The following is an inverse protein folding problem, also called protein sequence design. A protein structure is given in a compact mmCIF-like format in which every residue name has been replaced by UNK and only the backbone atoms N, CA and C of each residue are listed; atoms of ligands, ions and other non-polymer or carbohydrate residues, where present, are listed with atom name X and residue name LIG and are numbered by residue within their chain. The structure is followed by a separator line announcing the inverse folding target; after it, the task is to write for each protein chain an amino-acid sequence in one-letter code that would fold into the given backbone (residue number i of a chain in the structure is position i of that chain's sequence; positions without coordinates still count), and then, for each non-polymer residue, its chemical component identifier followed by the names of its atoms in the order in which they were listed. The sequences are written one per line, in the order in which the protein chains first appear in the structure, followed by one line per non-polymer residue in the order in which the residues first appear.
data_IF_028850328887
#
_entry.id   IF_028850328887
#
_cell.length_a   1.000
_cell.length_b   1.000
_cell.length_c   1.000
_cell.angle_alpha   90.00
_cell.angle_beta   90.00
_cell.angle_gamma   90.00
#
_symmetry.space_group_name_H-M   'P 1'
#
loop_
_entity.id
_entity.type
_entity.pdbx_description
1 polymer ?
#
# COMPACT_ATOMS: atom_id res chain seq x y z
N UNK A 1 -18.55 -9.98 0.66
CA UNK A 1 -17.69 -11.00 -0.15
C UNK A 1 -16.93 -12.01 0.65
N UNK A 2 -17.26 -13.04 -0.56
CA UNK A 2 -16.21 -14.27 0.12
C UNK A 2 -16.33 -14.73 1.31
N UNK A 3 -17.64 -14.43 1.88
CA UNK A 3 -18.05 -15.02 3.28
C UNK A 3 -17.73 -16.78 3.38
N UNK A 4 -18.30 -17.60 2.24
CA UNK A 4 -18.55 -19.01 2.26
C UNK A 4 -16.98 -19.53 2.31
N UNK A 5 -16.02 -18.93 1.42
CA UNK A 5 -14.62 -19.50 1.65
C UNK A 5 -13.93 -18.67 2.90
N UNK A 6 -14.29 -17.86 3.51
CA UNK A 6 -13.60 -17.25 4.86
C UNK A 6 -14.32 -18.21 5.78
N UNK A 7 -15.67 -18.65 5.49
CA UNK A 7 -15.97 -19.40 6.88
C UNK A 7 -15.47 -20.55 7.04
N UNK A 8 -14.88 -20.89 6.35
CA UNK A 8 -14.15 -22.30 6.15
C UNK A 8 -12.99 -22.59 6.84
N UNK A 9 -12.08 -20.96 6.85
CA UNK A 9 -10.67 -21.24 7.44
C UNK A 9 -10.61 -21.03 9.20
N UNK A 10 -9.66 -22.05 9.72
CA UNK A 10 -9.99 -21.78 11.14
C UNK A 10 -8.91 -20.01 11.14
N UNK A 11 -9.31 -20.04 12.74
CA UNK A 11 -8.33 -18.78 13.07
C UNK A 11 -6.69 -18.71 13.07
N UNK A 12 -5.72 -19.85 13.25
CA UNK A 12 -5.01 -20.27 12.19
C UNK A 12 -4.43 -20.12 11.48
N UNK A 13 -5.34 -20.51 10.48
CA UNK A 13 -4.90 -20.39 8.95
C UNK A 13 -5.19 -18.55 9.00
N UNK A 14 -6.41 -17.97 9.53
CA UNK A 14 -6.18 -16.24 9.30
C UNK A 14 -5.04 -15.76 10.17
N UNK A 15 -4.56 -16.12 11.49
CA UNK A 15 -3.02 -15.73 11.81
C UNK A 15 -2.09 -16.10 10.96
N UNK A 16 -2.09 -16.91 9.85
CA UNK A 16 -0.99 -17.61 9.06
C UNK A 16 -1.66 -16.33 7.97
N UNK A 17 -2.59 -16.23 7.12
CA UNK A 17 -2.50 -14.92 6.51
C UNK A 17 -1.99 -13.83 6.52
N UNK A 18 -2.50 -13.16 7.93
CA UNK A 18 -1.99 -12.25 8.59
C UNK A 18 -0.33 -11.84 8.70
N UNK A 19 0.49 -12.88 9.13
CA UNK A 19 1.40 -13.34 9.55
C UNK A 19 2.46 -13.16 8.03
N UNK A 20 2.41 -13.93 7.06
CA UNK A 20 2.72 -14.04 5.60
C UNK A 20 2.39 -12.45 4.94
N UNK A 21 1.04 -12.45 4.95
CA UNK A 21 1.00 -10.83 4.40
C UNK A 21 1.58 -9.91 4.81
N UNK A 22 2.38 -9.66 5.92
CA UNK A 22 3.12 -8.41 6.20
C UNK A 22 4.47 -8.21 5.29
N UNK A 23 4.85 -9.50 5.19
CA UNK A 23 5.78 -9.18 4.07
C UNK A 23 5.90 -8.27 2.85
N UNK A 24 4.20 -8.45 2.45
CA UNK A 24 4.42 -7.56 1.06
C UNK A 24 3.53 -6.43 1.13
N UNK A 25 3.16 -6.20 2.66
CA UNK A 25 2.33 -5.46 3.16
C UNK A 25 3.38 -3.67 3.54
N UNK A 26 4.35 -4.40 4.44
CA UNK A 26 5.66 -3.91 4.53
C UNK A 26 6.67 -3.68 3.95
N UNK A 27 6.34 -4.43 2.06
CA UNK A 27 7.38 -3.73 0.99
C UNK A 27 6.41 -2.38 0.50
N UNK A 28 5.12 -2.91 0.41
CA UNK A 28 4.25 -1.74 -0.32
C UNK A 28 4.53 0.14 0.57
N UNK A 29 4.46 -0.50 2.02
CA UNK A 29 4.33 1.14 2.87
C UNK A 29 6.03 0.52 2.81
N UNK A 30 7.46 0.48 2.76
CA UNK A 30 8.40 1.15 2.29
C UNK A 30 8.76 1.75 1.53
N UNK A 31 8.07 1.55 0.12
CA UNK A 31 7.45 2.13 -0.87
C UNK A 31 7.29 3.54 -0.64
N UNK A 32 6.15 3.56 0.18
CA UNK A 32 5.18 4.67 0.51
C UNK A 32 5.91 5.47 1.33
N UNK A 33 6.55 5.51 2.58
CA UNK A 33 7.80 5.71 3.55
C UNK A 33 8.65 6.25 2.97
N UNK A 34 9.00 6.18 1.93
CA UNK A 34 10.67 6.20 1.53
C UNK A 34 10.61 7.70 1.14
N UNK A 35 10.20 8.36 0.46
CA UNK A 35 9.72 9.72 0.18
C UNK A 35 9.53 11.00 1.67
N UNK A 36 8.65 10.40 1.98
CA UNK A 36 8.72 11.23 3.62
C UNK A 36 9.84 11.10 4.62
N UNK A 37 10.74 9.68 4.55
CA UNK A 37 12.33 9.50 5.16
C UNK A 37 12.99 10.59 4.58
N UNK A 38 13.16 11.13 3.07
CA UNK A 38 13.56 11.56 2.98
C UNK A 38 13.20 13.50 3.09
N UNK A 39 12.26 13.51 3.03
CA UNK A 39 11.49 14.50 3.03
C UNK A 39 12.00 14.86 5.07
N UNK A 40 12.18 13.97 6.06
CA UNK A 40 12.24 14.39 7.49
C UNK A 40 14.02 14.45 7.64
N UNK A 41 14.90 13.69 6.68
CA UNK A 41 16.66 14.21 6.35
C UNK A 41 16.28 15.78 5.96
N UNK A 42 15.74 16.13 4.84
CA UNK A 42 16.06 17.67 4.45
C UNK A 42 15.70 18.43 4.77
N UNK A 43 14.19 18.28 6.35
CA UNK A 43 13.84 19.15 7.01
C UNK A 43 14.86 19.57 8.29
N UNK A 44 15.91 18.55 8.33
CA UNK A 44 17.17 18.65 9.70
C UNK A 44 18.13 20.01 9.11
N UNK A 45 18.22 20.10 7.86
CA UNK A 45 19.11 20.73 7.44
C UNK A 45 18.69 22.46 6.91
N UNK A 46 17.46 22.04 6.19
CA UNK A 46 16.70 23.14 4.86
C UNK A 46 15.64 23.92 5.69
N UNK A 47 15.76 24.57 5.51
CA UNK A 47 14.49 25.55 6.02
C UNK A 47 13.51 25.66 5.04
N UNK A 48 12.63 25.16 4.90
CA UNK A 48 11.10 24.95 4.16
C UNK A 48 9.80 25.31 4.38
N UNK A 49 8.94 26.34 4.15
CA UNK A 49 7.97 26.99 4.60
C UNK A 49 7.22 26.04 5.36
N UNK A 50 6.45 25.82 6.10
CA UNK A 50 5.79 24.68 7.04
C UNK A 50 4.54 24.25 6.11
N UNK A 51 4.13 25.56 5.17
CA UNK A 51 2.79 25.37 4.42
C UNK A 51 3.22 24.46 2.97
N UNK A 52 4.68 24.29 2.63
CA UNK A 52 4.83 23.63 1.49
C UNK A 52 5.15 22.22 1.61
N UNK A 53 5.88 21.99 2.64
CA UNK A 53 6.19 20.90 3.49
C UNK A 53 4.78 20.04 3.65
N UNK A 54 3.69 20.74 4.48
CA UNK A 54 2.51 20.41 4.12
C UNK A 54 1.25 19.53 3.01
N UNK A 55 1.75 20.84 2.52
CA UNK A 55 1.03 20.72 0.65
C UNK A 55 1.55 19.62 0.11
N UNK A 56 2.63 19.33 0.14
CA UNK A 56 3.35 18.06 -0.79
C UNK A 56 2.99 16.96 -0.20
N UNK A 57 3.33 16.93 0.86
CA UNK A 57 3.27 15.33 1.64
C UNK A 57 1.47 14.79 1.66
N UNK A 58 0.49 16.33 1.86
CA UNK A 58 -0.98 16.23 2.18
C UNK A 58 -0.83 15.62 0.39
N UNK A 59 -0.78 16.50 -0.23
CA UNK A 59 -1.21 15.87 -2.07
C UNK A 59 -0.64 14.10 -1.98
N UNK A 60 0.88 14.05 -1.24
CA UNK A 60 1.38 12.49 -1.67
C UNK A 60 0.58 11.55 -1.55
N UNK A 61 0.13 11.80 0.10
CA UNK A 61 -0.49 10.90 0.72
C UNK A 61 -1.73 10.81 0.33
N UNK A 62 -2.71 12.00 -0.10
CA UNK A 62 -3.80 11.94 -0.59
C UNK A 62 -4.23 10.85 -1.79
N UNK A 63 -2.70 11.07 -2.89
CA UNK A 63 -2.91 10.01 -3.99
C UNK A 63 -2.68 8.77 -3.63
N UNK A 64 -1.78 8.60 -3.02
CA UNK A 64 -1.52 7.06 -2.15
C UNK A 64 -2.57 6.62 -1.69
N UNK A 65 -3.27 7.38 -0.76
CA UNK A 65 -4.37 6.73 -0.11
C UNK A 65 -5.52 6.70 -1.23
N UNK A 66 -6.08 7.46 -2.22
CA UNK A 66 -6.99 7.30 -3.50
C UNK A 66 -6.44 6.20 -4.46
N UNK A 67 -5.19 5.84 -4.18
CA UNK A 67 -4.62 4.65 -5.77
C UNK A 67 -4.81 3.43 -5.08
N UNK A 68 -4.33 3.39 -3.91
CA UNK A 68 -4.52 2.21 -3.30
C UNK A 68 -6.01 1.89 -2.83
N UNK A 69 -6.94 2.35 -2.10
CA UNK A 69 -8.05 2.35 -2.03
C UNK A 69 -8.75 1.80 -3.47
N UNK A 70 -8.57 2.36 -4.46
CA UNK A 70 -9.55 2.04 -5.92
C UNK A 70 -8.47 0.32 -6.29
N UNK A 71 -7.75 0.21 -6.11
CA UNK A 71 -6.46 -0.74 -6.48
C UNK A 71 -7.68 -1.81 -6.05
N UNK A 72 -7.65 -1.65 -4.03
CA UNK A 72 -8.45 -2.60 -3.60
C UNK A 72 -9.65 -3.02 -3.87
N UNK A 73 -10.49 -1.51 -4.25
CA UNK A 73 -11.65 -1.95 -4.13
C UNK A 73 -12.33 -2.80 -6.15
N UNK A 74 -11.03 -2.41 -7.00
CA UNK A 74 -11.38 -2.89 -8.40
C UNK A 74 -10.60 -4.56 -7.99
N UNK A 75 -9.83 -4.93 -7.30
CA UNK A 75 -9.23 -6.32 -6.57
C UNK A 75 -10.35 -6.96 -6.27
N UNK A 76 -11.14 -6.81 -5.22
CA UNK A 76 -12.26 -7.42 -4.30
C UNK A 76 -13.70 -7.57 -5.55
N UNK A 77 -13.65 -6.91 -5.97
CA UNK A 77 -14.89 -7.21 -7.76
C UNK A 77 -14.36 -8.15 -8.80
N UNK A 78 -13.52 -7.90 -9.23
CA UNK A 78 -12.47 -8.83 -9.81
C UNK A 78 -12.22 -10.33 -9.52
N UNK A 79 -11.97 -10.01 -8.34
CA UNK A 79 -10.94 -11.89 -8.18
C UNK A 79 -12.64 -12.52 -8.11
N UNK A 80 -13.43 -12.17 -7.80
CA UNK A 80 -15.10 -13.44 -8.15
C UNK A 80 -15.05 -14.07 -9.27
N UNK A 81 -14.51 -13.22 -9.93
CA UNK A 81 -14.58 -13.60 -12.14
C UNK A 81 -13.13 -13.97 -12.38
N UNK A 82 -11.62 -13.34 -11.53
CA UNK A 82 -10.57 -13.82 -12.37
C UNK A 82 -10.19 -15.45 -11.44
N UNK A 83 -10.42 -15.01 -10.37
CA UNK A 83 -10.11 -16.59 -9.21
C UNK A 83 -8.57 -16.23 -8.52
N UNK A 84 -7.72 -15.03 -9.23
CA UNK A 84 -6.66 -14.50 -8.56
C UNK A 84 -6.74 -12.94 -8.64
N UNK A 85 -5.31 -12.81 -7.88
CA UNK A 85 -5.46 -10.87 -7.40
C UNK A 85 -5.39 -10.12 -8.48
N UNK A 86 -5.48 -8.79 -8.50
CA UNK A 86 -5.47 -7.81 -9.61
C UNK A 86 -3.74 -8.05 -9.77
N UNK A 87 -3.59 -7.73 -11.40
CA UNK A 87 -2.38 -7.82 -12.32
C UNK A 87 -2.58 -6.89 -13.33
N UNK A 88 -1.37 -6.54 -14.23
CA UNK A 88 -1.72 -5.52 -14.95
C UNK A 88 -2.20 -5.96 -15.98
N UNK A 89 -2.96 -7.17 -16.20
CA UNK A 89 -4.19 -7.45 -17.59
C UNK A 89 -5.10 -6.42 -17.24
N UNK A 90 -5.51 -6.14 -16.27
CA UNK A 90 -6.73 -4.95 -15.78
C UNK A 90 -6.42 -4.05 -16.72
N UNK A 91 -5.43 -3.44 -17.32
CA UNK A 91 -4.93 -2.31 -18.13
C UNK A 91 -5.53 -2.37 -19.38
N UNK A 92 -5.51 -4.02 -19.30
CA UNK A 92 -6.10 -4.13 -21.30
C UNK A 92 -7.23 -3.99 -21.24
N UNK A 93 -8.17 -4.07 -20.39
CA UNK A 93 -9.81 -3.93 -20.03
C UNK A 93 -9.50 -2.08 -19.99
N UNK A 94 -8.81 -1.45 -19.86
CA UNK A 94 -9.27 -0.17 -19.28
C UNK A 94 -8.69 0.27 -21.16
N UNK A 95 -8.51 0.06 -21.65
CA UNK A 95 -7.73 0.38 -23.33
C UNK A 95 -9.08 0.19 -23.82
N UNK A 96 -10.55 -0.25 -23.41
CA UNK A 96 -11.31 -0.21 -24.34
C UNK A 96 -12.56 0.22 -23.30
N UNK A 97 -12.50 1.53 -22.99
CA UNK A 97 -13.42 1.89 -21.36
C UNK A 97 -14.65 1.59 -21.96
N UNK A 98 -15.32 1.38 -23.32
CA UNK A 98 -16.73 1.31 -23.44
C UNK A 98 -17.38 -0.37 -23.64
N UNK A 99 -16.82 -0.90 -23.68
CA UNK A 99 -16.59 -2.52 -23.10
C UNK A 99 -16.31 -2.86 -22.07
N UNK A 100 -15.58 -1.86 -21.40
CA UNK A 100 -15.17 -2.32 -19.68
C UNK A 100 -16.73 -1.47 -18.89
N UNK A 101 -17.21 -0.15 -18.91
CA UNK A 101 -18.13 -0.14 -18.63
C UNK A 101 -19.72 -0.52 -18.88
N UNK A 102 -19.62 -1.17 -19.97
CA UNK A 102 -20.81 -1.67 -20.70
C UNK A 102 -21.25 -2.83 -19.59
N UNK A 103 -19.93 -3.83 -18.95
CA UNK A 103 -20.19 -4.88 -17.99
C UNK A 103 -19.90 -4.41 -16.37
N UNK A 104 -20.24 -3.37 -16.26
CA UNK A 104 -20.56 -2.55 -15.00
C UNK A 104 -21.37 -2.49 -14.43
N UNK A 105 -22.35 -3.70 -13.55
CA UNK A 105 -23.65 -2.29 -13.33
C UNK A 105 -23.57 -1.32 -12.82
N UNK A 106 -24.51 -0.68 -12.79
CA UNK A 106 -24.79 0.77 -11.80
C UNK A 106 -24.42 0.54 -9.96
N UNK A 107 -25.09 -0.54 -9.74
CA UNK A 107 -25.08 -0.69 -8.45
C UNK A 107 -24.18 -1.75 -8.06
N UNK A 108 -23.29 -2.43 -8.55
CA UNK A 108 -21.82 -2.49 -9.00
C UNK A 108 -20.49 -1.00 -8.50
N UNK A 109 -20.66 -0.67 -9.39
CA UNK A 109 -20.23 1.48 -9.27
C UNK A 109 -20.28 1.70 -8.02
N UNK A 110 -21.67 2.04 -7.40
CA UNK A 110 -22.03 2.67 -6.47
C UNK A 110 -21.28 1.98 -5.39
N UNK A 111 -21.73 0.54 -4.93
CA UNK A 111 -20.60 -0.33 -4.00
C UNK A 111 -18.96 -0.43 -3.89
N UNK A 112 -18.78 -0.91 -4.92
CA UNK A 112 -17.24 -0.05 -5.22
C UNK A 112 -16.09 1.04 -5.07
N UNK A 113 -17.25 2.20 -5.27
CA UNK A 113 -16.93 3.63 -5.24
C UNK A 113 -17.47 3.87 -3.34
N UNK A 114 -18.23 3.72 -2.64
CA UNK A 114 -18.50 2.89 -1.30
C UNK A 114 -16.92 2.77 -0.47
N UNK A 115 -16.98 1.54 -0.99
CA UNK A 115 -15.46 0.48 -0.28
C UNK A 115 -14.55 1.12 -0.46
N UNK A 116 -14.09 2.09 -1.61
CA UNK A 116 -13.12 2.70 -1.63
C UNK A 116 -12.79 3.65 -1.12
N UNK A 117 -14.44 4.60 -0.75
CA UNK A 117 -14.44 5.67 0.22
C UNK A 117 -14.00 5.12 1.61
N UNK A 118 -14.37 4.12 2.04
CA UNK A 118 -14.67 3.44 3.03
C UNK A 118 -13.11 3.36 3.21
N UNK A 119 -12.05 2.80 2.71
CA UNK A 119 -10.24 2.89 2.68
C UNK A 119 -9.74 4.22 2.49
N UNK A 120 -10.16 4.88 2.25
CA UNK A 120 -9.42 5.92 1.57
C UNK A 120 -9.23 6.70 2.93
N UNK A 121 -11.07 6.96 3.81
CA UNK A 121 -11.46 7.44 4.40
C UNK A 121 -10.22 7.50 5.79
N UNK A 122 -10.42 6.53 6.15
CA UNK A 122 -9.52 6.19 7.50
C UNK A 122 -7.77 6.70 7.27
N UNK A 123 -7.58 6.43 5.73
CA UNK A 123 -6.19 6.19 5.47
C UNK A 123 -5.91 7.77 5.86
N UNK A 124 -6.71 8.45 4.91
CA UNK A 124 -6.86 10.29 4.93
C UNK A 124 -7.13 10.59 6.25
N UNK A 125 -7.64 10.11 7.38
CA UNK A 125 -7.22 10.81 8.45
C UNK A 125 -6.20 10.67 9.22
N UNK A 126 -5.65 9.30 8.81
CA UNK A 126 -4.41 8.82 9.71
C UNK A 126 -3.22 9.78 9.27
N UNK A 127 -3.19 9.82 8.12
CA UNK A 127 -2.29 10.78 7.42
C UNK A 127 -2.09 12.48 7.72
N UNK A 128 -3.25 13.15 7.40
CA UNK A 128 -3.47 14.18 8.09
C UNK A 128 -3.44 14.77 9.44
N UNK A 129 -3.72 13.22 10.22
CA UNK A 129 -2.87 13.32 11.75
C UNK A 129 -1.57 13.20 12.25
N UNK A 130 -1.05 11.85 11.15
CA UNK A 130 0.62 12.61 11.23
C UNK A 130 1.03 13.70 10.97
N UNK A 131 0.88 14.33 9.81
CA UNK A 131 0.96 15.45 9.45
C UNK A 131 0.91 16.73 10.33
N UNK A 132 -0.05 16.84 11.23
CA UNK A 132 0.33 17.32 12.32
C UNK A 132 1.45 17.33 13.30
N UNK A 133 2.04 16.47 13.10
CA UNK A 133 3.36 16.15 14.16
C UNK A 133 4.56 17.11 13.75
N UNK A 134 4.57 16.67 12.02
CA UNK A 134 5.69 17.39 11.13
C UNK A 134 5.89 18.70 10.76
N UNK A 135 6.77 19.29 11.48
CA UNK A 135 6.95 21.10 11.59
C UNK A 135 8.06 21.44 11.10
N UNK A 136 8.73 20.64 10.38
CA UNK A 136 9.34 20.76 9.02
C UNK A 136 10.79 22.09 9.13
N UNK A 137 11.25 22.32 10.43
CA UNK A 137 11.76 23.79 10.96
C UNK A 137 13.18 22.78 10.99
N UNK A 138 14.30 23.50 10.61
CA UNK A 138 15.70 22.96 10.81
C UNK A 138 15.98 23.23 12.21
N UNK A 139 16.88 22.11 12.41
CA UNK A 139 17.42 22.19 13.98
C UNK A 139 19.19 22.44 13.94
N UNK A 140 19.72 23.10 14.95
CA UNK A 140 20.74 23.47 14.97
C UNK A 140 21.74 21.83 14.77
N UNK A 141 23.35 22.21 13.87
CA UNK A 141 23.64 21.24 13.44
C UNK A 141 24.02 20.33 14.73
N UNK A 142 24.44 20.30 15.80
CA UNK A 142 24.19 19.79 17.28
C UNK A 142 22.82 18.41 17.40
N UNK A 143 22.14 18.94 16.54
CA UNK A 143 20.57 18.08 16.66
C UNK A 143 20.25 17.42 15.16
N UNK A 144 20.97 18.27 13.94
CA UNK A 144 20.48 17.53 12.82
C UNK A 144 21.93 16.31 12.48
N UNK A 145 23.16 16.14 12.97
CA UNK A 145 23.91 15.40 12.75
C UNK A 145 23.46 13.90 13.82
N UNK A 146 23.03 13.90 14.77
CA UNK A 146 22.61 12.51 15.46
C UNK A 146 20.91 11.98 14.84
N UNK A 147 20.40 13.72 14.61
CA UNK A 147 18.92 13.14 13.65
C UNK A 147 18.94 12.66 12.10
N UNK A 148 19.71 13.04 11.49
CA UNK A 148 20.79 12.57 10.16
C UNK A 148 21.05 10.91 10.98
N UNK A 149 21.87 10.31 11.76
CA UNK A 149 21.97 9.19 11.75
C UNK A 149 21.08 8.41 11.32
N UNK A 150 20.30 8.71 13.21
CA UNK A 150 18.59 8.12 13.27
C UNK A 150 17.49 7.67 11.62
N UNK A 151 17.45 8.94 11.14
CA UNK A 151 16.90 8.82 9.78
C UNK A 151 17.65 7.68 8.91
N UNK A 152 18.87 7.81 8.48
CA UNK A 152 19.62 6.72 7.77
C UNK A 152 19.40 5.37 8.36
N UNK A 153 19.09 5.16 9.97
CA UNK A 153 19.38 3.52 10.34
C UNK A 153 17.92 2.92 10.06
N UNK A 154 16.78 4.42 9.67
CA UNK A 154 15.21 4.11 9.39
C UNK A 154 15.46 3.26 7.81
N UNK A 155 15.50 4.39 7.40
CA UNK A 155 16.26 4.20 5.98
C UNK A 155 16.66 2.61 5.79
N UNK A 156 17.60 2.24 6.24
CA UNK A 156 18.20 1.06 6.41
C UNK A 156 17.14 0.02 6.81
N UNK A 157 16.14 -0.14 7.67
CA UNK A 157 15.06 -1.08 7.90
C UNK A 157 13.91 -0.74 6.64
N UNK A 158 14.12 0.62 6.41
CA UNK A 158 12.86 0.70 5.30
C UNK A 158 13.14 -0.27 3.93
N UNK A 159 14.79 0.21 3.69
CA UNK A 159 14.90 -0.48 2.72
C UNK A 159 14.80 -2.59 2.90
N UNK A 160 15.09 -2.70 3.86
CA UNK A 160 15.01 -4.20 4.38
C UNK A 160 13.30 -4.60 3.95
N UNK A 161 12.76 -3.22 4.59
CA UNK A 161 10.98 -3.72 4.09
C UNK A 161 10.87 -3.80 2.57
N UNK A 162 11.42 -3.29 1.82
CA UNK A 162 11.25 -3.20 0.71
C UNK A 162 11.64 -4.19 -0.01
N UNK A 163 12.81 -4.76 0.27
CA UNK A 163 13.48 -5.50 -0.11
C UNK A 163 12.38 -6.99 0.13
N UNK A 164 11.87 -7.27 0.98
CA UNK A 164 11.08 -8.03 1.62
C UNK A 164 11.92 -9.09 2.93
N UNK A 165 12.61 -8.60 3.50
CA UNK A 165 13.65 -9.02 4.06
C UNK A 165 14.84 -9.68 4.52
N UNK A 166 15.47 -10.15 5.18
CA UNK A 166 16.97 -10.23 4.94
C UNK A 166 17.58 -11.98 3.85
N UNK A 167 16.08 -12.24 3.32
CA UNK A 167 16.17 -13.39 2.68
C UNK A 167 17.01 -13.34 1.43
N UNK A 168 17.30 -14.34 0.57
CA UNK A 168 18.00 -14.46 -0.83
C UNK A 168 16.80 -14.30 -1.54
N UNK A 169 15.72 -14.49 -1.63
CA UNK A 169 15.27 -13.23 -2.57
C UNK A 169 14.48 -11.86 -2.41
N UNK A 170 14.29 -11.51 -3.12
CA UNK A 170 13.73 -9.83 -2.82
C UNK A 170 12.30 -10.22 -2.63
N UNK A 171 11.28 -9.24 -2.09
CA UNK A 171 9.93 -9.33 -2.41
C UNK A 171 9.22 -10.04 -3.57
N UNK A 172 7.85 -10.92 -4.11
CA UNK A 172 7.34 -11.55 -4.69
C UNK A 172 5.74 -11.77 -3.97
N UNK A 173 5.32 -11.74 -5.14
CA UNK A 173 3.97 -12.75 -4.73
C UNK A 173 4.01 -14.00 -4.06
N UNK A 174 5.15 -14.98 -4.16
CA UNK A 174 5.40 -16.72 -3.62
C UNK A 174 5.42 -16.33 -2.23
N UNK A 175 6.16 -15.01 -1.74
CA UNK A 175 6.60 -15.45 -0.48
C UNK A 175 5.35 -15.62 0.66
N UNK A 176 4.29 -15.55 0.23
CA UNK A 176 3.22 -14.94 1.28
C UNK A 176 2.26 -16.58 0.90
N UNK A 177 2.65 -17.48 -0.27
CA UNK A 177 2.24 -18.46 -0.21
C UNK A 177 2.33 -19.81 0.95
N UNK A 178 1.71 -19.91 1.95
CA UNK A 178 1.71 -20.95 2.75
C UNK A 178 0.78 -21.92 3.02
N UNK A 179 -0.13 -21.80 2.45
CA UNK A 179 -0.86 -23.01 2.28
C UNK A 179 -1.69 -23.72 1.03
N UNK A 180 -2.08 -25.28 1.14
CA UNK A 180 -2.45 -25.84 0.02
C UNK A 180 -3.80 -25.15 0.00
N UNK A 181 -4.41 -24.42 0.51
CA UNK A 181 -5.86 -23.82 0.16
C UNK A 181 -5.59 -22.06 -0.67
N UNK A 182 -5.64 -22.00 -2.04
CA UNK A 182 -5.79 -20.91 -2.81
C UNK A 182 -6.15 -19.81 -2.36
N UNK A 183 -6.96 -19.80 -1.86
CA UNK A 183 -7.91 -18.93 -1.42
C UNK A 183 -7.51 -17.69 -0.14
N UNK A 184 -6.73 -18.89 0.79
CA UNK A 184 -5.46 -18.36 2.01
C UNK A 184 -4.37 -17.89 1.31
N UNK A 185 -3.67 -17.86 0.34
CA UNK A 185 -2.69 -17.57 -0.69
C UNK A 185 -2.89 -16.51 -0.97
N UNK A 186 -3.96 -15.94 -1.74
CA UNK A 186 -4.28 -14.82 -2.28
C UNK A 186 -4.80 -14.42 -1.48
N UNK A 187 -5.67 -14.14 0.12
CA UNK A 187 -5.66 -13.85 1.21
C UNK A 187 -4.79 -12.78 1.56
N UNK A 188 -3.64 -13.47 1.74
CA UNK A 188 -2.66 -13.20 2.03
C UNK A 188 -1.41 -11.95 1.03
N UNK A 189 -1.82 -12.15 -0.12
CA UNK A 189 -1.43 -11.32 -0.90
C UNK A 189 -1.95 -10.16 -0.78
N UNK A 190 -0.84 -8.72 -0.73
CA UNK A 190 -1.20 -7.35 -1.03
C UNK A 190 -2.07 -7.19 -2.69
N UNK A 191 -2.83 -6.43 -2.80
CA UNK A 191 -3.24 -5.94 -4.00
C UNK A 191 -2.33 -4.92 -4.70
N UNK A 192 -2.13 -4.27 -3.95
CA UNK A 192 -0.90 -2.96 -4.74
C UNK A 192 0.41 -3.55 -4.73
N UNK A 193 0.43 -4.45 -3.99
CA UNK A 193 2.00 -5.03 -4.47
C UNK A 193 1.70 -5.84 -6.06
N UNK A 194 0.61 -6.91 -5.83
CA UNK A 194 0.86 -7.82 -6.76
C UNK A 194 0.24 -6.80 -8.64
N UNK A 195 -0.50 -5.51 -8.22
CA UNK A 195 -0.54 -4.79 -9.13
C UNK A 195 0.55 -4.50 -10.03
N UNK A 196 0.89 -3.40 -8.78
CA UNK A 196 2.44 -2.71 -9.00
C UNK A 196 3.65 -3.87 -9.64
N UNK A 197 3.83 -4.73 -9.16
CA UNK A 197 4.96 -5.91 -9.60
C UNK A 197 4.78 -6.39 -11.07
N UNK A 198 3.19 -6.59 -11.34
CA UNK A 198 3.23 -7.19 -12.59
C UNK A 198 3.75 -6.15 -13.66
N UNK A 199 3.80 -4.69 -13.30
CA UNK A 199 3.78 -3.82 -14.72
C UNK A 199 5.31 -3.81 -15.05
N UNK A 200 5.83 -4.74 -14.16
CA UNK A 200 7.28 -4.82 -14.82
C UNK A 200 7.53 -6.18 -15.41
N UNK A 201 6.94 -6.73 -15.93
CA UNK A 201 6.78 -8.29 -16.71
C UNK A 201 6.40 -7.95 -17.62
#
# INVERSE_FOLDING_TARGET
YYAADAAQASVGEWLGVVWHGLTLDMTVAGYVTALPLLAVLLSLWVRIPERVWRGVLTAYFALIAVVTAVIFAVDVALYEHWGFRIDATVLIYLSDPEEAMASVDFWLGVRQTLLAAAYAAPMLWAYCRILRIFDGRPVGWRLALPGSLVVVVLAGFDFLAIRGGLGASVANVSKVYFSPVPFLNHAATNPVFSFLSSLGD
#
